data_IF_160951229198
#
_entry.id   IF_160951229198
#
_cell.length_a   1.000
_cell.length_b   1.000
_cell.length_c   1.000
_cell.angle_alpha   90.00
_cell.angle_beta   90.00
_cell.angle_gamma   90.00
#
_symmetry.space_group_name_H-M   'P 1'
#
loop_
_entity.id
_entity.type
_entity.pdbx_description
1 polymer ?
#
# COMPACT_ATOMS: atom_id res chain seq x y z
N UNK A 1 8.29 -91.47 -54.03
CA UNK A 1 8.91 -90.68 -53.94
C UNK A 1 8.87 -88.99 -53.44
N UNK A 2 9.10 -88.49 -52.12
CA UNK A 2 9.35 -87.18 -51.45
C UNK A 2 9.03 -86.05 -52.02
N UNK A 3 7.84 -84.87 -51.04
CA UNK A 3 8.57 -84.11 -50.39
C UNK A 3 8.63 -82.14 -51.45
N UNK A 4 8.28 -81.76 -50.57
CA UNK A 4 7.46 -81.17 -49.55
C UNK A 4 7.05 -79.43 -49.67
N UNK A 5 5.68 -79.04 -49.11
CA UNK A 5 5.33 -78.19 -48.33
C UNK A 5 5.29 -76.54 -49.28
N UNK A 6 4.20 -75.47 -48.78
CA UNK A 6 4.17 -74.70 -48.62
C UNK A 6 2.98 -73.72 -48.70
N UNK A 7 2.38 -72.83 -47.57
CA UNK A 7 0.92 -72.63 -47.27
C UNK A 7 0.84 -71.02 -47.28
N UNK A 8 -0.12 -70.54 -48.13
CA UNK A 8 -0.20 -69.38 -48.21
C UNK A 8 -1.73 -68.50 -47.93
N UNK A 9 -1.61 -67.42 -47.03
CA UNK A 9 -2.68 -67.15 -46.58
C UNK A 9 -3.56 -66.21 -47.34
N UNK A 10 -4.46 -65.80 -47.53
CA UNK A 10 -5.14 -64.56 -48.46
C UNK A 10 -6.48 -63.97 -47.57
N UNK A 11 -7.11 -63.38 -46.60
CA UNK A 11 -8.00 -62.67 -46.38
C UNK A 11 -7.52 -61.06 -46.06
N UNK A 12 -7.97 -60.16 -46.61
CA UNK A 12 -7.48 -58.88 -46.47
C UNK A 12 -8.81 -58.42 -46.42
N UNK A 13 -9.14 -58.02 -45.46
CA UNK A 13 -10.36 -57.04 -45.13
C UNK A 13 -9.94 -55.87 -44.32
N UNK A 14 -10.18 -54.58 -44.40
CA UNK A 14 -9.98 -53.17 -44.11
C UNK A 14 -10.48 -52.51 -43.02
N UNK A 15 -9.98 -52.77 -42.27
CA UNK A 15 -10.34 -51.66 -41.08
C UNK A 15 -10.03 -50.48 -41.30
N UNK A 16 -10.87 -49.54 -41.35
CA UNK A 16 -10.47 -48.02 -41.38
C UNK A 16 -10.33 -47.30 -40.13
N UNK A 17 -9.83 -47.70 -39.26
CA UNK A 17 -9.50 -46.88 -38.32
C UNK A 17 -8.91 -45.73 -38.47
N UNK A 18 -9.64 -44.77 -37.89
CA UNK A 18 -8.82 -43.16 -38.22
C UNK A 18 -7.71 -43.32 -36.98
N UNK A 19 -6.44 -43.49 -37.55
CA UNK A 19 -5.20 -43.57 -36.60
C UNK A 19 -4.86 -42.13 -37.07
N UNK A 20 -4.95 -41.06 -35.77
CA UNK A 20 -3.99 -40.29 -35.34
C UNK A 20 -2.70 -41.27 -35.11
N UNK A 21 -1.47 -40.44 -35.96
CA UNK A 21 -0.07 -41.01 -35.92
C UNK A 21 0.41 -40.53 -34.80
N UNK A 22 1.73 -41.36 -34.29
CA UNK A 22 2.28 -40.86 -32.79
C UNK A 22 3.03 -39.49 -33.40
N UNK A 23 3.22 -39.42 -34.90
CA UNK A 23 3.76 -37.85 -34.99
C UNK A 23 2.57 -36.45 -34.46
N UNK A 24 1.12 -36.85 -34.81
CA UNK A 24 0.23 -36.22 -34.33
C UNK A 24 0.21 -35.84 -33.09
N UNK A 25 0.00 -37.06 -31.89
CA UNK A 25 0.11 -37.04 -30.63
C UNK A 25 1.52 -36.27 -29.98
N UNK A 26 3.00 -36.58 -30.99
CA UNK A 26 3.59 -36.12 -29.90
C UNK A 26 3.69 -34.07 -30.28
N UNK A 27 3.05 -34.33 -31.53
CA UNK A 27 3.07 -32.29 -31.55
C UNK A 27 1.61 -32.14 -31.29
N UNK A 28 0.56 -32.23 -30.25
CA UNK A 28 0.24 -32.05 -29.80
C UNK A 28 0.12 -30.57 -28.99
N UNK A 29 -0.80 -29.19 -29.71
CA UNK A 29 -0.07 -28.34 -28.77
C UNK A 29 -0.39 -28.56 -26.97
N UNK A 30 0.50 -27.93 -26.16
CA UNK A 30 0.36 -28.07 -25.07
C UNK A 30 -1.25 -27.72 -24.26
N UNK A 31 -1.33 -27.80 -23.03
CA UNK A 31 -2.58 -27.81 -23.13
C UNK A 31 -2.61 -27.24 -21.51
N UNK A 32 -3.36 -26.26 -20.77
CA UNK A 32 -3.41 -25.81 -19.67
C UNK A 32 -3.40 -26.65 -18.51
N UNK A 33 -2.90 -26.58 -17.53
CA UNK A 33 -2.47 -27.37 -16.62
C UNK A 33 -4.35 -27.81 -15.72
N UNK A 34 -5.14 -26.51 -16.21
CA UNK A 34 -5.91 -26.09 -15.19
C UNK A 34 -6.61 -24.77 -15.64
N UNK A 35 -8.02 -25.25 -15.64
CA UNK A 35 -8.84 -24.00 -16.19
C UNK A 35 -8.70 -22.61 -15.24
N UNK A 36 -7.62 -22.19 -14.43
CA UNK A 36 -7.53 -21.11 -13.75
C UNK A 36 -6.06 -21.03 -14.29
N UNK A 37 -4.94 -21.56 -14.71
CA UNK A 37 -4.61 -21.31 -15.51
C UNK A 37 -4.01 -21.01 -16.84
N UNK A 38 -5.44 -21.18 -17.48
CA UNK A 38 -6.26 -20.75 -18.65
C UNK A 38 -6.55 -19.28 -18.51
N UNK A 39 -7.20 -19.25 -17.26
CA UNK A 39 -7.91 -17.69 -17.17
C UNK A 39 -6.91 -16.67 -16.66
N UNK A 40 -5.46 -17.14 -16.19
CA UNK A 40 -4.12 -16.18 -16.55
C UNK A 40 -3.86 -15.74 -17.69
N UNK A 41 -3.66 -16.60 -18.59
CA UNK A 41 -3.06 -16.62 -19.89
C UNK A 41 -4.37 -15.44 -21.06
N UNK A 42 -5.52 -15.80 -21.04
CA UNK A 42 -6.43 -14.87 -21.22
C UNK A 42 -7.06 -14.04 -20.51
N UNK A 43 -6.28 -13.88 -19.76
CA UNK A 43 -6.75 -12.22 -19.03
C UNK A 43 -5.59 -10.97 -19.49
N UNK A 44 -4.34 -12.02 -19.23
CA UNK A 44 -3.40 -11.27 -19.95
C UNK A 44 -2.85 -10.95 -21.43
N UNK A 45 -3.78 -11.47 -22.26
CA UNK A 45 -4.21 -11.02 -23.36
C UNK A 45 -3.08 -11.83 -24.22
N UNK A 46 -2.73 -12.81 -23.60
CA UNK A 46 -1.25 -13.83 -24.25
C UNK A 46 -2.20 -14.38 -25.71
N UNK A 47 -0.67 -14.19 -26.83
CA UNK A 47 -1.09 -14.53 -27.86
C UNK A 47 -1.51 -15.90 -28.08
N UNK A 48 -2.00 -16.53 -29.03
CA UNK A 48 -1.89 -17.79 -29.12
C UNK A 48 -0.52 -18.83 -29.09
N UNK A 49 0.87 -18.22 -29.59
CA UNK A 49 1.97 -18.81 -29.33
C UNK A 49 3.06 -18.46 -28.05
N UNK A 50 2.15 -17.15 -27.65
CA UNK A 50 2.72 -16.99 -25.98
C UNK A 50 1.75 -18.22 -25.25
N UNK A 51 0.08 -18.29 -25.18
CA UNK A 51 0.05 -19.42 -24.61
C UNK A 51 0.41 -20.51 -24.45
N UNK A 52 0.88 -21.50 -25.91
CA UNK A 52 1.52 -22.11 -25.94
C UNK A 52 2.98 -22.44 -24.96
N UNK A 53 4.15 -20.98 -25.43
CA UNK A 53 5.19 -21.17 -24.68
C UNK A 53 4.81 -20.99 -23.26
N UNK A 54 3.96 -20.70 -22.82
CA UNK A 54 3.45 -20.89 -21.32
C UNK A 54 3.16 -22.18 -20.51
N UNK A 55 2.40 -22.82 -21.49
CA UNK A 55 1.74 -24.53 -21.21
C UNK A 55 2.84 -25.23 -21.19
N UNK A 56 4.10 -25.04 -21.96
CA UNK A 56 4.78 -26.04 -22.42
C UNK A 56 5.47 -25.72 -20.55
N UNK A 57 5.86 -24.63 -20.03
CA UNK A 57 6.65 -24.60 -19.13
C UNK A 57 5.62 -25.17 -17.79
N UNK A 58 5.03 -26.14 -17.94
CA UNK A 58 4.28 -27.01 -17.05
C UNK A 58 3.66 -25.78 -15.76
N UNK A 59 3.22 -24.55 -16.02
CA UNK A 59 2.15 -23.73 -15.14
C UNK A 59 1.78 -23.76 -14.02
N UNK A 60 1.88 -23.82 -12.66
CA UNK A 60 0.97 -24.27 -11.88
C UNK A 60 0.51 -22.85 -10.36
N UNK A 61 -0.62 -23.47 -10.18
CA UNK A 61 -0.69 -22.45 -9.20
C UNK A 61 -0.23 -22.92 -7.57
N UNK A 62 -0.10 -22.67 -7.22
CA UNK A 62 0.45 -22.96 -5.72
C UNK A 62 0.11 -22.43 -4.96
N UNK A 63 0.13 -23.25 -3.26
CA UNK A 63 0.09 -22.41 -2.14
C UNK A 63 1.64 -21.58 -1.83
N UNK A 64 1.78 -20.96 -1.15
CA UNK A 64 2.63 -19.86 -1.33
C UNK A 64 4.10 -20.49 -0.32
N UNK A 65 3.78 -21.72 1.00
CA UNK A 65 4.59 -22.78 0.93
C UNK A 65 5.35 -23.27 -0.20
N UNK A 66 5.06 -23.66 -1.15
CA UNK A 66 5.45 -24.37 -2.30
C UNK A 66 5.93 -23.75 -3.06
N UNK A 67 5.69 -22.42 -3.07
CA UNK A 67 6.22 -21.45 -4.21
C UNK A 67 7.91 -21.21 -3.54
N UNK A 68 7.94 -20.92 -2.05
CA UNK A 68 9.33 -20.38 -1.36
C UNK A 68 10.12 -22.29 -1.81
N UNK A 69 9.74 -23.16 -1.20
CA UNK A 69 10.37 -24.51 -1.66
C UNK A 69 10.84 -24.65 -3.06
N UNK A 70 10.33 -24.53 -3.93
CA UNK A 70 10.15 -24.64 -5.14
C UNK A 70 10.78 -23.44 -5.95
N UNK A 71 11.07 -22.03 -5.63
CA UNK A 71 11.78 -21.18 -5.99
C UNK A 71 13.24 -20.98 -5.50
N UNK A 72 13.21 -21.93 -4.03
CA UNK A 72 14.70 -22.31 -3.73
C UNK A 72 15.29 -21.09 -2.65
N UNK A 73 14.34 -19.87 -2.26
CA UNK A 73 14.33 -18.80 -1.44
C UNK A 73 14.83 -19.40 -0.16
N UNK A 74 15.97 -19.14 -0.15
CA UNK A 74 17.05 -19.22 1.76
C UNK A 74 15.88 -18.01 2.50
N UNK A 75 15.56 -16.78 1.86
CA UNK A 75 15.36 -15.30 2.58
C UNK A 75 13.79 -14.73 2.28
N UNK A 76 13.46 -14.33 3.56
CA UNK A 76 11.83 -13.57 3.23
C UNK A 76 11.48 -12.01 2.82
N UNK A 77 11.64 -13.10 1.39
CA UNK A 77 11.05 -11.78 0.14
C UNK A 77 9.86 -12.33 0.44
N UNK A 78 8.97 -11.06 -0.58
CA UNK A 78 7.91 -11.51 -1.84
C UNK A 78 7.89 -12.35 -2.62
N UNK A 79 8.10 -13.21 -3.36
CA UNK A 79 7.87 -14.10 -4.47
C UNK A 79 6.74 -14.65 -4.83
N UNK A 80 6.34 -13.91 -6.07
CA UNK A 80 4.57 -14.04 -6.25
C UNK A 80 4.55 -15.35 -7.14
N UNK A 81 6.06 -15.30 -8.00
CA UNK A 81 6.22 -16.51 -8.34
C UNK A 81 7.92 -16.88 -9.26
N UNK A 82 7.86 -17.48 -9.99
CA UNK A 82 9.38 -18.03 -10.39
C UNK A 82 9.14 -18.91 -11.78
N UNK A 83 9.89 -18.86 -12.57
CA UNK A 83 10.41 -19.47 -14.06
C UNK A 83 11.82 -20.31 -13.35
N UNK A 84 11.42 -21.92 -13.56
CA UNK A 84 12.54 -22.71 -13.06
C UNK A 84 12.85 -22.92 -14.59
N UNK A 85 14.37 -23.44 -14.86
CA UNK A 85 14.86 -24.14 -16.05
C UNK A 85 16.11 -25.27 -15.43
N UNK A 86 15.64 -26.48 -15.46
CA UNK A 86 16.70 -26.93 -15.55
C UNK A 86 17.02 -28.63 -16.82
N UNK A 87 18.45 -28.12 -17.48
CA UNK A 87 18.19 -28.93 -18.69
C UNK A 87 16.76 -28.76 -19.60
N UNK A 88 16.50 -29.92 -19.68
CA UNK A 88 15.44 -29.88 -20.56
C UNK A 88 13.85 -29.74 -20.12
N UNK A 89 14.08 -29.70 -18.57
CA UNK A 89 13.02 -29.71 -17.64
C UNK A 89 12.45 -28.22 -17.99
N UNK A 90 11.19 -27.48 -17.46
CA UNK A 90 11.09 -25.84 -17.20
C UNK A 90 9.37 -26.12 -16.30
N UNK A 91 10.08 -25.31 -15.52
CA UNK A 91 8.16 -24.85 -14.28
C UNK A 91 7.96 -23.61 -13.98
N UNK A 92 6.80 -23.31 -14.34
CA UNK A 92 6.13 -21.97 -14.07
C UNK A 92 5.49 -22.16 -12.78
N UNK A 93 6.32 -21.62 -11.36
CA UNK A 93 5.38 -21.47 -10.06
C UNK A 93 4.92 -20.34 -10.27
N UNK A 94 3.09 -20.08 -9.60
CA UNK A 94 3.08 -18.64 -9.27
C UNK A 94 1.90 -19.40 -7.84
N UNK A 95 2.48 -18.23 -7.25
CA UNK A 95 2.14 -18.44 -5.68
C UNK A 95 0.09 -17.59 -5.87
N UNK A 96 -0.92 -18.49 -5.22
CA UNK A 96 -2.31 -18.07 -5.18
C UNK A 96 -2.12 -16.89 -4.16
N UNK A 97 -2.82 -16.04 -4.69
CA UNK A 97 -3.58 -14.58 -3.91
C UNK A 97 -4.99 -14.85 -4.02
N UNK A 98 -4.96 -14.71 -2.68
CA UNK A 98 -6.69 -14.98 -2.63
C UNK A 98 -7.65 -13.53 -1.61
N UNK A 99 -6.69 -12.95 -1.47
CA UNK A 99 -6.71 -11.09 -1.48
C UNK A 99 -7.66 -10.78 -2.24
N UNK A 100 -8.57 -9.96 -2.23
CA UNK A 100 -9.48 -9.40 -3.27
C UNK A 100 -8.89 -8.42 -3.81
N UNK A 101 -8.22 -7.49 -2.61
CA UNK A 101 -7.39 -6.31 -2.60
C UNK A 101 -6.21 -5.94 -4.00
N UNK A 102 -5.89 -7.41 -3.82
CA UNK A 102 -4.29 -7.89 -4.80
C UNK A 102 -4.87 -8.41 -6.28
N UNK A 103 -6.10 -8.05 -6.53
CA UNK A 103 -6.80 -8.66 -7.69
C UNK A 103 -5.46 -8.20 -8.81
N UNK A 104 -5.52 -9.07 -9.87
CA UNK A 104 -3.94 -9.18 -11.24
C UNK A 104 -2.94 -9.37 -10.40
N UNK A 105 -2.45 -9.48 -9.14
CA UNK A 105 -1.28 -10.06 -9.14
C UNK A 105 -0.70 -11.23 -9.81
N UNK A 106 -1.16 -12.04 -9.73
CA UNK A 106 -1.68 -13.89 -10.21
C UNK A 106 -1.14 -13.35 -11.47
N UNK A 107 -1.98 -12.70 -12.47
CA UNK A 107 -1.96 -12.27 -13.55
C UNK A 107 -0.59 -11.65 -14.72
N UNK A 108 -0.54 -10.80 -13.51
CA UNK A 108 0.74 -9.88 -13.88
C UNK A 108 2.13 -11.05 -13.78
N UNK A 109 2.02 -11.58 -12.16
CA UNK A 109 3.07 -12.74 -12.19
C UNK A 109 2.74 -13.76 -13.66
N UNK A 110 1.76 -13.94 -13.94
CA UNK A 110 2.03 -15.29 -14.88
C UNK A 110 2.29 -15.11 -16.40
N UNK A 111 2.42 -13.23 -16.67
CA UNK A 111 2.81 -12.52 -18.02
C UNK A 111 4.43 -12.85 -17.53
N UNK A 112 4.98 -11.99 -16.33
CA UNK A 112 5.96 -11.77 -15.95
C UNK A 112 6.79 -13.59 -16.16
N UNK A 113 6.26 -14.62 -15.12
CA UNK A 113 7.28 -15.44 -15.85
C UNK A 113 7.18 -16.32 -17.03
N UNK A 114 6.17 -15.99 -18.30
CA UNK A 114 6.56 -16.34 -19.18
C UNK A 114 7.30 -15.62 -20.07
N UNK A 115 7.39 -14.07 -19.94
CA UNK A 115 8.44 -13.54 -20.50
C UNK A 115 9.70 -14.07 -19.82
N UNK A 116 9.68 -14.36 -19.09
CA UNK A 116 11.56 -15.15 -18.97
C UNK A 116 11.65 -16.29 -19.77
N UNK A 117 10.62 -17.31 -19.73
CA UNK A 117 10.36 -18.56 -20.80
C UNK A 117 11.35 -18.03 -22.08
N UNK A 118 10.22 -16.47 -22.37
CA UNK A 118 10.32 -16.09 -23.93
C UNK A 118 11.79 -15.41 -24.39
N UNK A 119 12.33 -14.40 -22.85
CA UNK A 119 13.26 -13.75 -23.05
C UNK A 119 14.47 -15.19 -23.31
N UNK A 120 14.33 -16.82 -22.59
CA UNK A 120 15.24 -17.67 -22.94
C UNK A 120 15.71 -18.20 -24.42
N UNK A 121 14.28 -18.01 -24.65
CA UNK A 121 14.61 -18.54 -26.63
C UNK A 121 14.83 -17.71 -27.24
N UNK A 122 15.19 -16.30 -27.00
CA UNK A 122 15.74 -15.36 -27.78
C UNK A 122 17.01 -15.64 -27.84
N UNK A 123 17.16 -15.89 -29.37
CA UNK A 123 18.77 -15.90 -29.92
C UNK A 123 20.19 -14.50 -29.48
N UNK A 124 21.09 -15.03 -29.23
CA UNK A 124 22.20 -13.90 -29.23
C UNK A 124 21.76 -12.35 -29.73
N UNK A 125 21.63 -12.54 -30.78
CA UNK A 125 21.99 -11.26 -31.67
C UNK A 125 20.11 -10.70 -31.70
N UNK A 126 19.25 -11.77 -31.32
CA UNK A 126 18.19 -10.62 -30.79
C UNK A 126 18.15 -10.20 -29.58
N UNK A 127 18.34 -10.93 -28.64
CA UNK A 127 18.82 -10.31 -27.45
C UNK A 127 19.36 -8.81 -27.46
N UNK A 128 20.86 -9.13 -28.30
CA UNK A 128 21.35 -7.54 -28.25
C UNK A 128 20.88 -6.40 -28.69
N UNK A 129 19.61 -6.56 -30.09
CA UNK A 129 18.96 -5.69 -30.45
C UNK A 129 17.95 -5.19 -29.55
N UNK A 130 17.36 -5.99 -28.71
CA UNK A 130 16.54 -5.56 -27.62
C UNK A 130 16.88 -4.39 -26.20
N UNK A 131 18.40 -5.37 -26.40
CA UNK A 131 18.64 -4.90 -25.19
C UNK A 131 19.12 -3.64 -25.13
N UNK A 132 19.27 -2.82 -26.21
CA UNK A 132 19.34 -1.19 -26.60
C UNK A 132 18.42 -0.26 -25.84
N UNK A 133 16.97 -0.99 -26.20
CA UNK A 133 15.55 -0.48 -25.70
C UNK A 133 15.25 -0.45 -24.67
N UNK A 134 16.13 -1.69 -23.96
CA UNK A 134 15.79 -2.20 -22.56
C UNK A 134 16.47 -1.23 -21.74
N UNK A 135 17.36 -0.65 -21.92
CA UNK A 135 18.66 0.18 -21.49
C UNK A 135 18.24 1.55 -21.32
N UNK A 136 17.71 1.99 -22.74
CA UNK A 136 17.49 3.24 -22.79
C UNK A 136 15.78 3.63 -21.49
N UNK A 137 14.82 2.20 -22.10
CA UNK A 137 13.78 2.80 -21.16
C UNK A 137 13.98 2.80 -19.75
N UNK A 138 15.24 1.74 -18.68
CA UNK A 138 15.83 1.69 -17.35
C UNK A 138 16.05 3.01 -17.10
N UNK A 139 16.85 4.30 -17.89
CA UNK A 139 17.18 5.38 -17.66
C UNK A 139 15.90 6.17 -17.54
N UNK A 140 14.74 5.86 -18.30
CA UNK A 140 13.65 6.33 -18.34
C UNK A 140 12.68 6.32 -16.80
N UNK A 141 12.75 5.09 -16.79
CA UNK A 141 12.44 4.51 -14.97
C UNK A 141 12.96 5.12 -13.87
N UNK A 142 14.48 5.09 -14.05
CA UNK A 142 15.06 6.13 -13.24
C UNK A 142 14.63 7.52 -12.92
N UNK A 143 14.06 8.49 -13.86
CA UNK A 143 14.02 9.42 -13.43
C UNK A 143 12.38 9.74 -13.25
N UNK A 144 11.55 9.43 -13.56
CA UNK A 144 9.96 9.57 -13.70
C UNK A 144 9.37 8.76 -12.19
N UNK A 145 8.86 9.43 -11.49
CA UNK A 145 8.19 9.36 -9.82
C UNK A 145 6.81 8.49 -10.13
N UNK A 146 6.53 7.93 -10.60
CA UNK A 146 5.64 6.78 -10.70
C UNK A 146 6.23 5.66 -10.89
N UNK A 147 7.36 5.87 -11.15
CA UNK A 147 8.20 3.70 -11.36
C UNK A 147 9.35 4.33 -9.85
N UNK A 148 9.46 4.93 -9.24
CA UNK A 148 10.39 4.95 -8.17
C UNK A 148 10.47 3.58 -7.58
N UNK A 149 9.21 2.47 -7.15
CA UNK A 149 9.60 1.50 -6.72
C UNK A 149 10.02 0.21 -7.88
N UNK A 150 9.74 0.09 -8.60
CA UNK A 150 10.44 -0.17 -10.08
C UNK A 150 11.55 -0.15 -10.25
N UNK A 151 12.07 1.30 -10.19
CA UNK A 151 13.55 1.85 -10.02
C UNK A 151 14.75 1.20 -8.92
N UNK A 152 13.43 0.90 -7.75
CA UNK A 152 14.61 0.48 -6.23
C UNK A 152 14.47 -0.83 -6.83
N UNK A 153 13.39 -1.82 -7.37
CA UNK A 153 13.62 -3.24 -7.45
C UNK A 153 14.77 -3.63 -8.62
N UNK A 154 14.99 -3.24 -9.77
CA UNK A 154 15.79 -3.49 -10.89
C UNK A 154 17.27 -2.70 -10.40
N UNK A 155 17.35 -1.60 -9.19
CA UNK A 155 18.33 -1.65 -8.99
C UNK A 155 18.83 -2.41 -7.91
N UNK A 156 18.23 -2.96 -6.81
CA UNK A 156 18.38 -4.51 -6.13
C UNK A 156 18.87 -5.36 -7.43
N UNK A 157 18.59 -5.80 -7.68
CA UNK A 157 18.52 -6.76 -8.93
C UNK A 157 20.41 -6.92 -9.93
N UNK A 158 20.35 -5.64 -9.80
CA UNK A 158 21.18 -5.15 -10.45
C UNK A 158 22.69 -5.34 -9.47
N UNK A 159 22.30 -4.68 -8.33
CA UNK A 159 23.74 -5.11 -7.45
C UNK A 159 24.06 -6.67 -6.48
N UNK A 160 22.72 -7.51 -6.54
CA UNK A 160 22.55 -8.41 -5.52
C UNK A 160 22.42 -9.37 -6.60
N UNK A 161 21.80 -9.77 -7.47
CA UNK A 161 22.10 -10.52 -8.52
C UNK A 161 22.16 -10.49 -10.36
N UNK A 162 23.41 -9.92 -10.54
CA UNK A 162 23.30 -9.38 -11.75
C UNK A 162 23.27 -10.11 -13.01
N UNK A 163 23.40 -11.65 -12.72
CA UNK A 163 23.12 -12.32 -13.60
C UNK A 163 22.11 -12.08 -14.08
N UNK A 164 20.74 -12.00 -13.33
CA UNK A 164 19.59 -12.45 -13.82
C UNK A 164 18.76 -11.06 -14.20
N UNK A 165 19.62 -10.00 -13.96
CA UNK A 165 19.21 -8.55 -14.21
C UNK A 165 18.73 -8.04 -15.41
N UNK A 166 19.19 -8.64 -16.83
CA UNK A 166 18.58 -8.17 -18.00
C UNK A 166 17.15 -9.14 -18.38
N UNK A 167 16.83 -10.45 -17.64
CA UNK A 167 15.56 -11.04 -17.95
C UNK A 167 14.39 -10.24 -17.10
N UNK A 168 15.14 -10.00 -15.81
CA UNK A 168 14.14 -9.45 -14.93
C UNK A 168 14.08 -7.92 -15.65
N UNK A 169 14.70 -7.17 -16.26
CA UNK A 169 14.62 -5.99 -17.14
C UNK A 169 13.69 -6.03 -18.09
N UNK A 170 13.28 -7.07 -18.58
CA UNK A 170 12.97 -7.46 -19.76
C UNK A 170 11.37 -7.49 -19.52
N UNK A 171 11.10 -8.62 -18.32
CA UNK A 171 9.87 -9.50 -17.91
C UNK A 171 9.05 -7.81 -17.51
N UNK A 172 9.99 -7.14 -16.38
CA UNK A 172 9.09 -5.69 -15.66
C UNK A 172 8.78 -4.85 -16.90
N UNK A 173 9.40 -4.64 -17.72
CA UNK A 173 9.30 -3.13 -18.39
C UNK A 173 7.98 -3.65 -19.68
N UNK A 174 7.58 -5.10 -19.80
CA UNK A 174 6.60 -6.01 -20.59
C UNK A 174 5.69 -5.62 -19.46
N UNK A 175 5.03 -5.76 -18.41
CA UNK A 175 4.26 -6.12 -17.48
C UNK A 175 3.90 -5.06 -16.77
N UNK A 176 4.87 -4.01 -16.41
CA UNK A 176 4.94 -2.93 -15.70
C UNK A 176 4.74 -1.10 -16.07
N UNK A 177 5.69 -1.09 -17.36
CA UNK A 177 5.73 0.05 -17.79
C UNK A 177 4.80 0.28 -19.02
N UNK A 178 4.19 1.60 -18.65
CA UNK A 178 3.10 1.90 -20.43
C UNK A 178 3.48 2.37 -21.13
N UNK A 179 4.21 3.12 -21.51
CA UNK A 179 4.52 3.75 -22.68
C UNK A 179 5.78 3.65 -22.78
N UNK A 180 6.09 2.51 -23.65
CA UNK A 180 7.28 1.87 -24.87
C UNK A 180 7.60 2.46 -25.69
N UNK A 181 8.53 2.64 -26.52
CA UNK A 181 9.29 2.57 -27.90
C UNK A 181 8.75 1.65 -28.80
N UNK A 182 8.15 2.59 -29.93
CA UNK A 182 7.65 2.02 -30.97
C UNK A 182 8.06 0.58 -31.63
N UNK A 183 9.38 0.34 -31.18
CA UNK A 183 10.50 -1.00 -31.34
C UNK A 183 9.71 -1.79 -30.05
N UNK A 184 9.88 -1.62 -29.12
CA UNK A 184 9.73 -2.31 -27.75
C UNK A 184 8.23 -3.22 -27.92
N UNK A 185 7.36 -2.17 -27.99
CA UNK A 185 5.93 -2.48 -28.28
C UNK A 185 5.64 -3.24 -29.47
N UNK A 186 6.72 -2.99 -30.46
CA UNK A 186 6.12 -4.39 -31.72
C UNK A 186 6.94 -5.64 -31.39
N UNK A 187 8.09 -5.67 -30.52
CA UNK A 187 8.61 -6.74 -29.31
C UNK A 187 7.62 -7.17 -28.51
N UNK A 188 6.89 -6.49 -27.79
CA UNK A 188 6.07 -7.46 -27.23
C UNK A 188 4.65 -7.92 -27.61
N UNK A 189 4.43 -7.21 -28.80
CA UNK A 189 3.28 -7.29 -29.33
C UNK A 189 3.37 -9.22 -30.27
N UNK A 190 4.21 -9.98 -29.76
CA UNK A 190 4.41 -11.03 -30.23
C UNK A 190 3.91 -12.14 -29.17
N UNK A 191 4.13 -11.15 -27.61
CA UNK A 191 3.67 -12.40 -27.09
C UNK A 191 2.14 -11.88 -26.41
N UNK A 192 1.88 -10.60 -26.45
CA UNK A 192 0.49 -10.32 -26.14
C UNK A 192 -0.30 -8.93 -27.07
N UNK A 193 -1.64 -9.62 -26.97
CA UNK A 193 -2.44 -8.84 -27.61
C UNK A 193 -3.47 -7.86 -27.34
N UNK A 194 -2.98 -7.28 -26.22
CA UNK A 194 -3.09 -5.56 -25.35
C UNK A 194 -2.24 -5.78 -24.18
N UNK A 195 -0.93 -5.70 -24.32
CA UNK A 195 -0.15 -5.37 -23.38
C UNK A 195 -0.65 -4.46 -22.28
N UNK A 196 -1.25 -2.95 -22.22
CA UNK A 196 -2.05 -2.23 -21.97
C UNK A 196 -3.25 -3.13 -20.18
N UNK A 197 -3.50 -3.74 -21.23
CA UNK A 197 -4.31 -5.07 -20.21
C UNK A 197 -3.20 -5.25 -18.68
N UNK A 198 -2.39 -5.38 -19.09
CA UNK A 198 -1.28 -6.32 -18.37
C UNK A 198 -0.95 -5.05 -17.03
N UNK A 199 -0.21 -4.07 -17.72
CA UNK A 199 0.31 -2.95 -17.52
C UNK A 199 -1.09 -2.43 -16.13
N UNK A 200 -2.08 -2.15 -17.12
CA UNK A 200 -3.45 -2.07 -15.86
C UNK A 200 -3.51 -2.72 -14.73
N UNK A 201 -3.36 -4.12 -14.64
CA UNK A 201 -3.82 -4.92 -13.76
C UNK A 201 -2.27 -4.96 -12.51
N UNK A 202 -1.20 -4.61 -13.30
CA UNK A 202 0.05 -4.25 -12.32
C UNK A 202 0.05 -2.88 -11.87
N UNK A 203 -0.62 -2.08 -12.43
CA UNK A 203 -0.69 -0.74 -11.52
C UNK A 203 -1.82 -0.95 -10.58
N UNK A 204 -2.94 -1.89 -10.87
CA UNK A 204 -3.92 -2.53 -9.52
C UNK A 204 -3.57 -2.63 -8.37
N UNK A 205 -2.89 -4.49 -9.06
CA UNK A 205 -2.46 -4.83 -7.81
C UNK A 205 -1.70 -4.11 -6.69
N UNK A 206 -0.91 -2.96 -7.26
CA UNK A 206 0.36 -1.99 -6.61
C UNK A 206 -0.37 -0.80 -5.67
N UNK A 207 -1.05 -0.94 -6.21
CA UNK A 207 -2.27 0.63 -6.10
C UNK A 207 -2.76 0.32 -4.15
N UNK A 208 -3.12 -0.88 -4.02
CA UNK A 208 -4.06 -0.98 -2.69
C UNK A 208 -2.12 -0.65 -1.52
N UNK A 209 -0.97 -0.98 -2.11
CA UNK A 209 0.09 -0.81 -0.79
C UNK A 209 0.34 0.74 -1.16
N UNK A 210 0.80 1.30 -2.27
CA UNK A 210 0.62 3.04 -2.28
C UNK A 210 -0.36 3.64 -1.36
N UNK A 211 -1.42 3.08 -1.75
CA UNK A 211 -2.60 3.96 -1.13
C UNK A 211 -2.53 3.82 0.58
N UNK A 212 -2.11 2.67 1.23
CA UNK A 212 -1.60 2.87 2.44
C UNK A 212 -0.45 3.59 3.03
N UNK A 213 0.13 3.35 2.24
CA UNK A 213 1.97 3.61 2.64
C UNK A 213 1.42 5.61 2.36
N UNK A 214 0.96 6.00 1.31
CA UNK A 214 0.56 7.20 1.35
C UNK A 214 0.07 7.94 2.69
N UNK A 215 -0.91 7.25 2.89
CA UNK A 215 -2.18 7.35 4.33
C UNK A 215 -1.15 7.41 5.22
N UNK A 216 -0.73 6.63 5.73
CA UNK A 216 0.17 6.33 6.54
C UNK A 216 0.84 7.35 6.73
N UNK A 217 1.78 7.91 5.81
CA UNK A 217 2.78 9.02 5.85
C UNK A 217 2.33 10.31 5.94
N UNK A 218 1.01 10.70 5.53
CA UNK A 218 0.03 11.20 5.77
C UNK A 218 -0.50 11.74 6.88
N UNK A 219 -1.03 10.47 7.73
CA UNK A 219 -1.55 10.66 9.07
C UNK A 219 -0.34 10.74 10.33
N UNK A 220 0.86 10.21 10.22
CA UNK A 220 2.20 10.21 11.24
C UNK A 220 2.29 12.04 11.46
N UNK A 221 2.95 12.78 10.63
CA UNK A 221 2.84 14.04 10.77
C UNK A 221 1.80 14.96 11.48
N UNK A 222 0.35 14.42 10.79
CA UNK A 222 -0.22 15.10 11.08
C UNK A 222 -0.98 14.80 12.84
N UNK A 223 -0.49 13.53 13.26
CA UNK A 223 -0.45 13.44 14.52
C UNK A 223 0.35 13.48 15.43
N UNK A 224 1.01 13.90 14.89
CA UNK A 224 2.32 14.49 15.91
C UNK A 224 2.42 15.91 16.18
N UNK A 225 1.70 16.76 14.97
CA UNK A 225 1.02 18.08 15.13
C UNK A 225 0.14 18.20 15.92
N UNK A 226 -0.98 17.28 16.38
CA UNK A 226 -1.80 17.35 17.36
C UNK A 226 -1.47 17.33 18.28
N UNK A 227 -0.32 16.13 18.69
CA UNK A 227 0.00 16.11 19.96
C UNK A 227 0.84 17.40 20.91
N UNK A 228 1.87 17.85 19.79
CA UNK A 228 2.43 19.32 20.16
C UNK A 228 1.48 20.27 20.52
N UNK A 229 -0.09 20.32 19.39
CA UNK A 229 -0.89 21.67 19.85
C UNK A 229 -1.69 21.00 21.17
N UNK A 230 -1.68 19.84 21.65
CA UNK A 230 -2.39 19.39 22.91
C UNK A 230 -2.12 19.66 23.65
N UNK A 231 -0.84 19.51 23.83
CA UNK A 231 0.31 19.74 25.02
C UNK A 231 0.46 21.18 25.41
N UNK A 232 0.06 22.30 24.40
CA UNK A 232 0.26 23.43 24.35
C UNK A 232 -0.57 24.07 24.75
N UNK A 233 -2.19 23.46 24.43
CA UNK A 233 -3.12 23.84 24.92
C UNK A 233 -3.58 23.39 26.58
N UNK A 234 -3.26 22.25 26.54
CA UNK A 234 -3.50 21.77 28.58
C UNK A 234 -2.50 22.66 29.13
N UNK A 235 -1.40 23.07 28.96
CA UNK A 235 -0.89 24.08 29.49
C UNK A 235 -0.96 25.11 29.92
N UNK A 236 -1.88 25.60 28.75
CA UNK A 236 -2.83 27.09 28.63
C UNK A 236 -3.56 26.88 29.38
N UNK A 237 -4.40 25.86 29.53
CA UNK A 237 -5.31 25.29 30.42
C UNK A 237 -5.40 25.67 31.65
N UNK A 238 -4.19 25.06 32.66
CA UNK A 238 -3.38 25.15 33.51
C UNK A 238 -3.39 26.11 34.11
N UNK A 239 -2.59 27.04 32.96
CA UNK A 239 -2.60 28.10 33.52
C UNK A 239 -2.79 29.46 33.61
N UNK A 240 -4.52 29.28 32.88
CA UNK A 240 -5.28 30.07 32.78
C UNK A 240 -6.67 29.56 34.31
N UNK A 241 -6.37 28.17 34.34
CA UNK A 241 -7.05 27.74 35.36
C UNK A 241 -6.68 28.26 37.00
N UNK A 242 -5.36 28.10 36.56
CA UNK A 242 -4.60 28.99 38.66
C UNK A 242 -5.05 30.27 38.74
N UNK A 243 -4.42 31.50 37.12
CA UNK A 243 -5.22 32.54 36.97
C UNK A 243 -6.87 32.82 37.50
N UNK A 244 -7.59 32.11 37.23
CA UNK A 244 -9.01 32.34 37.62
C UNK A 244 -9.07 31.85 39.66
N UNK A 245 -8.16 30.80 39.98
CA UNK A 245 -8.32 30.60 40.79
C UNK A 245 -7.63 32.06 41.78
N UNK A 246 -6.29 32.24 41.34
CA UNK A 246 -5.93 33.54 42.56
C UNK A 246 -6.64 34.73 42.19
N UNK A 247 -7.27 34.95 41.10
CA UNK A 247 -8.30 36.08 40.94
C UNK A 247 -9.71 35.97 41.77
N UNK A 248 -10.12 34.86 42.02
CA UNK A 248 -11.08 34.66 43.01
C UNK A 248 -10.87 34.84 44.24
N UNK A 249 -9.59 34.23 44.50
CA UNK A 249 -9.08 34.95 46.17
C UNK A 249 -9.11 36.60 46.06
N UNK A 250 -8.34 36.88 45.46
CA UNK A 250 -8.33 38.25 45.65
C UNK A 250 -9.85 38.93 45.59
N UNK A 251 -10.91 38.66 44.90
CA UNK A 251 -12.02 38.93 45.05
C UNK A 251 -13.00 38.58 46.23
N UNK A 252 -12.70 37.59 46.37
CA UNK A 252 -13.45 37.55 48.04
C UNK A 252 -12.58 38.22 48.79
N UNK A 253 -11.29 38.11 49.46
CA UNK A 253 -10.46 39.12 50.08
C UNK A 253 -11.31 40.71 49.61
N UNK A 254 -11.22 41.23 48.42
CA UNK A 254 -12.19 42.75 48.24
C UNK A 254 -13.03 42.71 48.67
N UNK A 255 -14.14 41.61 48.24
CA UNK A 255 -15.57 41.51 48.89
C UNK A 255 -15.56 41.67 51.16
N UNK A 256 -15.02 41.49 51.25
CA UNK A 256 -14.58 41.10 52.76
C UNK A 256 -14.21 42.69 53.29
N UNK A 257 -13.24 43.46 52.57
CA UNK A 257 -12.55 45.05 52.65
C UNK A 257 -14.00 45.77 52.10
N UNK A 258 -14.68 45.65 51.34
CA UNK A 258 -15.77 45.82 50.75
C UNK A 258 -17.01 46.62 51.47
N UNK A 259 -16.93 45.21 52.16
CA UNK A 259 -18.31 45.12 53.18
C UNK A 259 -18.03 45.57 54.74
N UNK A 260 -16.35 46.14 54.94
CA UNK A 260 -15.95 47.02 55.79
C UNK A 260 -16.19 48.49 55.36
N UNK A 261 -15.76 48.87 54.40
CA UNK A 261 -15.79 50.00 54.14
C UNK A 261 -17.40 50.94 54.22
N UNK A 262 -18.02 49.90 53.49
CA UNK A 262 -19.61 50.31 53.63
C UNK A 262 -20.22 50.04 55.04
N UNK A 263 -19.79 49.52 55.79
CA UNK A 263 -19.85 49.55 57.47
C UNK A 263 -19.72 51.12 58.35
N UNK A 264 -18.40 51.38 57.57
CA UNK A 264 -17.99 52.43 57.93
C UNK A 264 -18.58 53.52 57.40
N UNK A 265 -18.74 53.41 55.97
CA UNK A 265 -19.45 55.04 55.62
C UNK A 265 -20.84 55.19 56.05
N UNK A 266 -21.33 53.94 56.14
CA UNK A 266 -22.68 53.85 56.86
C UNK A 266 -22.81 54.84 58.45
N UNK A 267 -21.84 53.58 59.30
CA UNK A 267 -21.56 54.54 60.72
C UNK A 267 -21.13 55.89 60.58
N UNK A 268 -20.59 56.42 59.72
CA UNK A 268 -20.41 57.77 59.38
C UNK A 268 -21.53 59.12 59.15
N UNK A 269 -22.18 57.93 58.60
CA UNK A 269 -23.49 58.95 58.12
C UNK A 269 -24.58 59.15 59.06
N UNK A 270 -24.79 58.08 59.82
CA UNK A 270 -25.52 57.72 61.11
C UNK A 270 -24.86 58.73 62.25
N UNK A 271 -23.78 58.80 62.51
CA UNK A 271 -23.03 59.48 63.28
C UNK A 271 -23.07 61.24 62.75
N UNK A 272 -23.35 61.64 61.40
CA UNK A 272 -23.34 62.94 60.83
C UNK A 272 -21.91 63.58 60.86
N UNK A 273 -20.86 62.76 60.68
CA UNK A 273 -19.96 63.14 60.99
C UNK A 273 -19.03 63.73 59.35
N UNK A 274 -18.11 64.73 59.83
CA UNK A 274 -17.79 65.46 58.51
C UNK A 274 -17.45 65.09 57.72
N UNK A 275 -16.73 63.67 57.75
CA UNK A 275 -15.80 62.97 56.58
C UNK A 275 -17.10 62.14 56.22
N UNK A 276 -18.49 62.07 56.41
CA UNK A 276 -19.28 60.95 55.68
C UNK A 276 -19.43 60.69 54.24
N UNK A 277 -19.82 62.16 53.72
CA UNK A 277 -19.20 62.35 51.97
C UNK A 277 -18.18 61.57 51.35
N UNK A 278 -17.24 61.56 51.93
CA UNK A 278 -16.01 61.38 51.42
C UNK A 278 -15.81 59.40 51.39
N UNK A 279 -16.08 58.96 52.83
CA UNK A 279 -15.82 57.52 53.22
C UNK A 279 -17.44 57.11 51.92
N UNK A 280 -19.08 57.49 51.39
CA UNK A 280 -18.92 57.14 50.74
C UNK A 280 -19.06 57.68 49.14
N UNK A 281 -18.13 57.91 48.94
CA UNK A 281 -17.59 58.40 48.04
C UNK A 281 -16.27 56.86 47.50
N UNK A 282 -15.71 57.03 48.81
CA UNK A 282 -14.66 55.89 48.57
C UNK A 282 -15.38 54.50 48.30
N UNK A 283 -16.28 54.30 49.58
CA UNK A 283 -17.53 52.85 49.06
C UNK A 283 -17.57 53.16 47.48
N UNK A 284 -18.39 54.02 47.22
CA UNK A 284 -18.82 53.98 45.13
C UNK A 284 -17.73 53.63 44.83
N UNK A 285 -16.56 53.95 44.70
CA UNK A 285 -15.64 53.33 43.78
C UNK A 285 -15.03 52.54 44.03
N UNK A 286 -14.83 51.91 45.32
CA UNK A 286 -14.56 50.46 45.37
C UNK A 286 -15.41 49.62 45.07
N UNK A 287 -16.52 49.74 45.04
CA UNK A 287 -17.61 49.68 44.30
C UNK A 287 -17.74 48.77 42.67
N UNK A 288 -17.41 50.32 42.32
CA UNK A 288 -17.47 50.14 40.54
C UNK A 288 -16.15 49.24 40.45
N UNK A 289 -14.91 49.74 40.71
CA UNK A 289 -13.87 48.55 40.88
C UNK A 289 -13.74 47.42 40.84
N UNK A 290 -14.76 46.79 42.04
CA UNK A 290 -14.71 45.21 42.26
C UNK A 290 -15.83 44.97 41.17
N UNK A 291 -16.72 45.04 40.63
CA UNK A 291 -17.65 45.25 39.83
C UNK A 291 -17.28 45.12 38.06
N UNK A 292 -16.30 45.68 38.22
CA UNK A 292 -15.54 45.60 36.92
C UNK A 292 -14.58 44.18 36.76
N UNK A 293 -13.79 44.15 38.17
CA UNK A 293 -12.92 42.94 38.30
C UNK A 293 -13.75 41.48 38.54
N UNK A 294 -15.25 41.42 38.75
CA UNK A 294 -15.98 40.54 38.63
C UNK A 294 -16.49 40.16 37.52
N UNK A 295 -16.49 41.18 36.75
CA UNK A 295 -17.07 41.28 35.33
C UNK A 295 -15.68 40.99 34.10
N UNK A 296 -14.83 40.75 34.74
CA UNK A 296 -13.72 40.18 33.91
C UNK A 296 -13.47 39.03 34.10
N UNK A 297 -13.49 38.42 35.90
CA UNK A 297 -13.60 37.34 35.79
C UNK A 297 -14.20 36.06 35.58
N UNK A 298 -15.57 36.43 35.41
CA UNK A 298 -16.58 35.98 34.87
C UNK A 298 -16.39 35.41 33.61
N UNK A 299 -16.25 36.83 32.40
CA UNK A 299 -15.59 36.42 31.07
C UNK A 299 -14.64 35.73 30.90
N UNK A 300 -13.52 35.25 31.77
CA UNK A 300 -12.44 34.77 31.58
C UNK A 300 -13.19 33.11 31.80
N UNK A 301 -13.37 32.99 32.75
CA UNK A 301 -14.07 31.79 32.75
C UNK A 301 -15.33 31.30 31.89
N UNK A 302 -15.92 32.28 31.22
CA UNK A 302 -16.58 31.68 29.88
C UNK A 302 -15.69 31.73 29.15
N UNK A 303 -14.81 32.29 28.39
CA UNK A 303 -13.81 31.98 27.26
C UNK A 303 -12.41 30.92 27.67
N UNK A 304 -12.34 30.33 29.08
CA UNK A 304 -11.75 29.26 29.66
C UNK A 304 -12.81 27.54 29.31
N UNK A 305 -13.90 28.10 29.44
CA UNK A 305 -15.23 27.13 29.05
C UNK A 305 -14.79 26.37 27.56
N UNK A 306 -14.68 27.52 26.74
CA UNK A 306 -15.07 27.47 25.31
C UNK A 306 -13.47 26.75 25.06
N UNK A 307 -12.26 27.12 25.29
CA UNK A 307 -11.08 26.73 25.21
C UNK A 307 -11.14 24.86 25.84
N UNK A 308 -11.65 24.61 26.38
CA UNK A 308 -11.58 23.17 27.09
C UNK A 308 -12.91 22.52 26.26
N UNK A 309 -13.69 23.06 25.60
CA UNK A 309 -14.35 22.22 24.57
C UNK A 309 -13.91 21.91 22.98
N UNK A 310 -12.68 23.45 22.69
CA UNK A 310 -11.75 23.29 21.54
C UNK A 310 -10.99 22.12 22.06
N UNK A 311 -10.33 21.92 23.43
CA UNK A 311 -9.45 20.82 24.00
C UNK A 311 -10.04 19.87 23.25
N UNK A 312 -11.01 19.21 24.10
CA UNK A 312 -11.75 18.25 23.82
C UNK A 312 -12.35 17.61 22.57
N UNK A 313 -12.97 18.63 21.64
CA UNK A 313 -12.54 18.53 20.42
C UNK A 313 -11.38 17.81 19.40
N UNK A 314 -10.30 18.42 19.85
CA UNK A 314 -8.84 17.86 19.15
C UNK A 314 -8.76 17.24 19.53
N UNK A 315 -8.81 16.65 20.99
CA UNK A 315 -8.75 15.29 21.59
C UNK A 315 -9.47 14.28 20.44
N UNK A 316 -10.82 14.54 20.52
CA UNK A 316 -11.29 13.84 19.47
C UNK A 316 -11.26 12.95 18.33
N UNK A 317 -10.67 14.45 17.49
CA UNK A 317 -9.78 14.41 16.30
C UNK A 317 -8.41 13.69 15.92
N UNK A 318 -7.75 13.54 17.13
CA UNK A 318 -6.83 12.71 17.94
C UNK A 318 -6.42 11.45 17.69
N UNK A 319 -8.08 11.06 18.37
CA UNK A 319 -8.33 9.84 18.55
C UNK A 319 -8.63 9.16 17.16
N UNK A 320 -9.21 9.75 16.51
CA UNK A 320 -10.24 9.42 15.07
C UNK A 320 -8.67 8.92 14.29
N UNK A 321 -7.71 10.01 14.40
CA UNK A 321 -6.37 9.89 13.27
C UNK A 321 -5.78 8.33 13.94
N UNK A 322 -5.39 8.76 15.04
CA UNK A 322 -4.99 7.13 15.66
C UNK A 322 -5.74 5.80 15.40
N UNK A 323 -7.05 6.02 15.13
CA UNK A 323 -7.55 4.67 15.29
C UNK A 323 -7.47 4.63 13.61
N UNK A 324 -7.52 5.37 12.83
CA UNK A 324 -6.93 5.24 11.33
C UNK A 324 -6.02 4.82 10.84
N UNK A 325 -4.89 5.52 11.49
CA UNK A 325 -3.41 5.10 11.72
C UNK A 325 -3.15 3.37 12.01
N UNK A 326 -3.29 3.22 13.07
CA UNK A 326 -3.65 2.03 13.28
C UNK A 326 -4.53 0.96 12.43
N UNK A 327 -5.39 0.87 11.84
CA UNK A 327 -6.64 0.44 11.06
C UNK A 327 -5.81 0.11 9.77
N UNK A 328 -4.84 1.25 8.88
CA UNK A 328 -3.75 0.94 7.77
C UNK A 328 -3.17 0.58 8.02
N UNK A 329 -2.05 0.53 9.59
CA UNK A 329 -1.24 -0.39 10.26
C UNK A 329 -1.52 -1.72 9.47
N UNK A 330 -2.69 -2.11 10.29
CA UNK A 330 -3.50 -3.45 10.65
C UNK A 330 -3.32 -4.07 8.79
N UNK A 331 -4.00 -2.98 7.87
CA UNK A 331 -4.47 -3.64 6.85
C UNK A 331 -3.47 -3.76 6.01
N UNK A 332 -2.30 -3.16 6.18
CA UNK A 332 -0.84 -3.42 5.79
C UNK A 332 -0.21 -4.84 6.13
N UNK A 333 -0.52 -5.35 7.23
CA UNK A 333 0.38 -6.04 7.71
C UNK A 333 -0.82 -7.32 7.33
N UNK A 334 -1.96 -7.32 6.95
CA UNK A 334 -3.09 -8.58 6.47
C UNK A 334 -2.77 -8.50 5.19
N UNK A 335 -2.34 -7.80 4.07
CA UNK A 335 -1.91 -8.00 3.03
C UNK A 335 -0.92 -8.51 3.11
N UNK A 336 0.68 -7.83 3.86
CA UNK A 336 1.99 -8.43 3.55
C UNK A 336 1.93 -10.47 4.14
N UNK A 337 0.87 -10.85 5.02
CA UNK A 337 0.87 -11.94 5.63
C UNK A 337 0.57 -12.49 4.27
N UNK A 338 -0.70 -11.94 3.55
CA UNK A 338 -1.21 -12.84 2.65
C UNK A 338 0.00 -13.25 1.44
N UNK A 339 0.72 -12.36 1.65
CA UNK A 339 1.77 -12.61 0.61
C UNK A 339 3.80 -13.16 1.13
N UNK A 340 3.86 -13.42 2.29
CA UNK A 340 5.20 -13.17 3.06
C UNK A 340 5.18 -14.57 4.16
N UNK A 341 5.76 -15.66 4.23
CA UNK A 341 5.54 -16.67 5.26
C UNK A 341 5.92 -15.69 6.92
N UNK A 342 5.44 -15.73 7.82
CA UNK A 342 5.70 -16.03 8.84
C UNK A 342 6.87 -16.82 9.47
N UNK A 343 7.81 -16.61 9.65
CA UNK A 343 8.55 -17.73 10.51
C UNK A 343 8.12 -17.80 11.77
N UNK A 344 8.09 -19.01 11.89
CA UNK A 344 7.35 -19.61 14.05
C UNK A 344 8.02 -18.75 15.01
#
# INVERSE_FOLDING_TARGET
MRQLILIGFCIFGLVVGNQATVEEWLNLPPRPTSNAVEQLARATTMTRSAQRLFYRQDPSIEPKEAVLDRCRIADKGIILGCYIRRGSWSKIAIQRVTDPRLKGTMEVTAAHEMLHAAYEQLRLSERGEIQIDLAITAKNIEREPQYANLSKLLNQYRRNNPSVYDTELHSHIGTEVANLSPTLERYYQRYFTDRQRIVKLSKQSIAIKGKLEQESNQLRPEIEQLETELKQLDQQLSQAEARLQETHARLNAQAVDLQQTKQAAELAFLQRLPQANQRRSEFEQRKAQFNDQVDQHNENARIQKERIADFNAKVAIYKQKIQRYNAVAKESRDILDSLTIRSP
#
